data_IF_599115595505
#
_entry.id   IF_599115595505
#
_cell.length_a   1.000
_cell.length_b   1.000
_cell.length_c   1.000
_cell.angle_alpha   90.00
_cell.angle_beta   90.00
_cell.angle_gamma   90.00
#
_symmetry.space_group_name_H-M   'P 1'
#
loop_
_entity.id
_entity.type
_entity.pdbx_description
1 polymer ?
#
# COMPACT_ATOMS: atom_id res chain seq x y z
N UNK A 1 -15.81 10.71 -12.04
CA UNK A 1 -15.25 10.05 -11.40
C UNK A 1 -14.75 11.59 -10.15
N UNK A 2 -14.06 11.47 -8.58
CA UNK A 2 -13.30 12.93 -8.11
C UNK A 2 -12.08 13.47 -8.94
N UNK A 3 -11.48 12.36 -9.74
CA UNK A 3 -10.13 12.68 -10.15
C UNK A 3 -10.39 13.31 -11.81
N UNK A 4 -11.86 13.36 -11.98
CA UNK A 4 -11.94 14.23 -13.34
C UNK A 4 -12.98 15.32 -13.26
N UNK A 5 -12.63 15.91 -11.63
CA UNK A 5 -13.46 17.40 -11.56
C UNK A 5 -12.14 18.42 -12.46
N UNK A 6 -12.88 19.51 -12.73
CA UNK A 6 -11.65 20.46 -13.73
C UNK A 6 -11.49 21.40 -12.52
N UNK A 7 -12.39 21.65 -11.48
CA UNK A 7 -12.23 22.51 -10.23
C UNK A 7 -11.85 21.73 -9.07
N UNK A 8 -11.02 22.55 -8.17
CA UNK A 8 -10.53 22.22 -7.32
C UNK A 8 -11.51 21.70 -5.51
N UNK A 9 -12.49 22.90 -5.35
CA UNK A 9 -13.85 22.97 -4.65
C UNK A 9 -14.38 21.44 -4.88
N UNK A 10 -14.55 21.78 -6.02
CA UNK A 10 -15.20 20.41 -7.08
C UNK A 10 -14.50 18.69 -6.08
N UNK A 11 -13.33 19.17 -6.48
CA UNK A 11 -12.10 17.59 -6.35
C UNK A 11 -12.73 17.70 -4.75
N UNK A 12 -12.34 18.73 -3.80
CA UNK A 12 -12.47 18.31 -2.32
C UNK A 12 -13.78 18.63 -1.99
N UNK A 13 -15.03 18.92 -2.46
CA UNK A 13 -16.18 18.64 -1.80
C UNK A 13 -16.79 16.55 -2.74
N UNK A 14 -16.25 16.65 -3.65
CA UNK A 14 -16.27 14.96 -4.31
C UNK A 14 -15.58 13.99 -2.97
N UNK A 15 -14.51 14.39 -2.72
CA UNK A 15 -13.46 13.36 -1.60
C UNK A 15 -13.61 13.23 -0.67
N UNK A 16 -14.52 14.92 0.12
CA UNK A 16 -15.23 14.85 1.73
C UNK A 16 -16.47 13.88 1.44
N UNK A 17 -16.93 13.77 0.61
CA UNK A 17 -18.07 12.00 0.25
C UNK A 17 -17.84 11.07 0.68
N UNK A 18 -16.46 10.57 0.68
CA UNK A 18 -16.14 9.46 1.15
C UNK A 18 -15.77 8.79 2.06
N UNK A 19 -16.53 8.10 2.80
CA UNK A 19 -15.69 7.61 4.13
C UNK A 19 -15.65 6.66 4.65
N UNK A 20 -15.44 5.93 3.35
CA UNK A 20 -15.24 4.07 3.84
C UNK A 20 -13.55 4.53 2.93
N UNK A 21 -13.06 3.72 3.90
CA UNK A 21 -11.21 3.08 3.06
C UNK A 21 -11.56 2.50 1.98
N UNK A 22 -12.14 1.94 1.46
CA UNK A 22 -12.31 1.51 -0.13
C UNK A 22 -12.18 2.33 -0.89
N UNK A 23 -13.62 3.26 -0.73
CA UNK A 23 -13.85 4.32 -1.51
C UNK A 23 -12.61 4.90 -2.15
N UNK A 24 -11.74 5.75 -0.90
CA UNK A 24 -10.29 6.33 -1.20
C UNK A 24 -9.02 5.24 -2.03
N UNK A 25 -9.65 3.86 -1.38
CA UNK A 25 -8.10 3.02 -1.84
C UNK A 25 -8.57 2.97 -3.97
N UNK A 26 -9.87 3.34 -4.00
CA UNK A 26 -9.82 3.23 -5.83
C UNK A 26 -8.98 3.98 -6.41
N UNK A 27 -8.78 5.31 -5.43
CA UNK A 27 -7.66 6.34 -6.28
C UNK A 27 -6.24 5.81 -6.33
N UNK A 28 -6.33 5.11 -5.49
CA UNK A 28 -4.72 4.40 -5.72
C UNK A 28 -3.90 4.66 -6.94
N UNK A 29 -4.43 4.06 -7.99
CA UNK A 29 -3.90 4.09 -9.15
C UNK A 29 -3.49 5.43 -9.40
N UNK A 30 -4.30 6.50 -9.21
CA UNK A 30 -4.00 8.07 -9.87
C UNK A 30 -2.57 8.49 -8.87
N UNK A 31 -2.45 8.21 -8.17
CA UNK A 31 -1.51 8.44 -7.54
C UNK A 31 0.06 7.77 -7.65
N UNK A 32 -0.21 6.28 -8.19
CA UNK A 32 0.58 5.50 -8.51
C UNK A 32 1.04 5.72 -10.35
N UNK A 33 0.24 6.50 -10.88
CA UNK A 33 0.32 7.02 -12.33
C UNK A 33 0.94 8.18 -12.30
N UNK A 34 1.07 8.75 -11.40
CA UNK A 34 1.38 10.18 -11.22
C UNK A 34 3.09 10.56 -10.47
N UNK A 35 4.17 9.42 -10.42
CA UNK A 35 5.36 9.52 -9.80
C UNK A 35 5.94 10.54 -10.12
N UNK A 36 5.72 11.26 -11.09
CA UNK A 36 6.51 12.43 -11.55
C UNK A 36 6.22 14.16 -10.73
N UNK A 37 4.78 13.35 -9.68
CA UNK A 37 4.29 14.30 -9.07
C UNK A 37 4.62 14.74 -7.65
N UNK A 38 5.33 15.63 -7.17
CA UNK A 38 5.20 16.06 -5.58
C UNK A 38 4.47 15.72 -4.31
N UNK A 39 2.76 15.79 -5.07
CA UNK A 39 2.46 15.27 -4.26
C UNK A 39 2.00 14.19 -4.24
N UNK A 40 1.89 13.17 -5.01
CA UNK A 40 1.51 11.89 -5.45
C UNK A 40 3.02 10.92 -4.67
N UNK A 41 4.11 11.64 -4.85
CA UNK A 41 5.45 11.34 -4.19
C UNK A 41 5.35 11.20 -2.22
N UNK A 42 4.76 12.78 -1.92
CA UNK A 42 4.27 12.83 -0.36
C UNK A 42 3.40 11.72 -0.09
N UNK A 43 2.59 11.58 -1.26
CA UNK A 43 1.78 10.17 -0.17
C UNK A 43 2.19 8.91 -0.89
N UNK A 44 2.91 8.51 -1.47
CA UNK A 44 3.92 6.97 -1.73
C UNK A 44 4.95 7.00 -0.22
N UNK A 45 5.55 8.39 0.06
CA UNK A 45 6.36 8.37 1.19
C UNK A 45 5.64 8.26 2.29
N UNK A 46 4.67 8.33 2.53
CA UNK A 46 3.49 8.49 4.06
C UNK A 46 3.20 7.40 4.17
N UNK A 47 3.18 6.65 2.90
CA UNK A 47 2.48 5.22 2.92
C UNK A 47 3.62 4.52 3.29
N UNK A 48 4.65 4.24 2.47
CA UNK A 48 5.86 3.80 2.76
C UNK A 48 6.23 3.45 4.14
N UNK A 49 5.85 4.85 5.29
CA UNK A 49 6.43 5.18 6.35
C UNK A 49 5.26 4.44 7.23
N UNK A 50 4.34 4.93 7.19
CA UNK A 50 3.07 4.26 7.34
C UNK A 50 3.17 2.75 8.06
N UNK A 51 3.40 1.84 6.68
CA UNK A 51 3.71 0.31 6.42
C UNK A 51 4.88 -0.10 7.43
N UNK A 52 5.60 1.09 7.30
CA UNK A 52 7.19 0.53 8.14
C UNK A 52 7.01 0.54 9.97
N UNK A 53 6.62 1.53 10.04
CA UNK A 53 6.02 1.70 11.99
C UNK A 53 4.71 0.63 11.91
N UNK A 54 4.19 0.06 11.25
CA UNK A 54 3.16 -0.94 11.51
C UNK A 54 3.35 -2.08 11.74
N UNK A 55 4.68 -2.63 10.60
CA UNK A 55 5.54 -3.90 10.81
C UNK A 55 6.35 -3.93 11.78
N UNK A 56 7.17 -2.70 12.65
CA UNK A 56 7.75 -2.33 13.91
C UNK A 56 6.49 -2.69 15.27
N UNK A 57 5.31 -2.11 14.82
CA UNK A 57 4.27 -2.13 16.02
C UNK A 57 4.05 -3.50 16.02
N UNK A 58 3.78 -4.27 14.86
CA UNK A 58 3.16 -5.63 15.24
C UNK A 58 4.55 -6.67 15.79
N UNK A 59 5.18 -6.63 15.10
CA UNK A 59 7.00 -7.46 15.41
C UNK A 59 7.03 -7.22 17.15
N UNK A 60 6.75 -5.92 17.37
CA UNK A 60 7.10 -5.43 18.98
C UNK A 60 5.97 -5.74 19.81
N UNK A 61 4.54 -6.16 19.32
CA UNK A 61 3.57 -6.61 20.24
C UNK A 61 3.63 -8.32 20.14
N UNK A 62 4.01 -9.10 19.06
CA UNK A 62 4.30 -10.44 19.09
C UNK A 62 5.34 -10.77 19.75
N UNK A 63 6.58 -10.47 19.80
CA UNK A 63 8.04 -10.34 20.50
C UNK A 63 8.73 -11.14 19.23
N UNK A 64 8.48 -10.73 18.24
CA UNK A 64 9.22 -11.25 17.07
C UNK A 64 10.16 -10.31 16.71
N UNK A 65 11.63 -10.41 16.49
CA UNK A 65 12.32 -9.39 15.56
C UNK A 65 13.19 -10.54 14.94
N UNK A 66 12.54 -10.46 13.70
CA UNK A 66 13.11 -10.52 12.39
C UNK A 66 13.12 -10.16 11.39
N UNK A 67 13.19 -10.44 9.89
CA UNK A 67 13.06 -9.89 8.39
C UNK A 67 11.05 -9.50 8.23
N UNK A 68 11.56 -8.69 8.16
CA UNK A 68 9.87 -8.05 7.16
C UNK A 68 9.97 -8.36 5.95
N UNK A 69 9.10 -9.81 6.08
CA UNK A 69 8.01 -10.12 4.94
C UNK A 69 7.04 -9.20 3.98
N UNK A 70 7.35 -8.78 3.08
CA UNK A 70 6.51 -7.81 2.09
C UNK A 70 5.35 -8.51 1.02
N UNK A 71 3.98 -8.59 1.93
CA UNK A 71 2.90 -9.53 0.57
C UNK A 71 2.01 -8.35 0.45
N UNK A 72 1.27 -9.15 -1.02
CA UNK A 72 -0.07 -8.41 -1.37
C UNK A 72 0.00 -7.89 -2.28
N UNK A 73 -1.22 -7.26 -3.22
CA UNK A 73 -1.38 -6.71 -4.44
C UNK A 73 -0.39 -5.53 -4.40
N UNK A 74 -0.86 -4.70 -3.23
CA UNK A 74 -0.17 -3.05 -3.34
C UNK A 74 0.81 -3.31 -3.35
N UNK A 75 1.51 -3.78 -2.60
CA UNK A 75 3.35 -3.96 -2.48
C UNK A 75 3.92 -4.81 -4.04
N UNK A 76 3.09 -6.30 -4.35
CA UNK A 76 3.65 -6.56 -5.29
C UNK A 76 3.70 -6.22 -6.95
N UNK A 77 2.05 -5.18 -7.11
CA UNK A 77 2.32 -4.41 -8.11
C UNK A 77 2.69 -2.91 -8.03
N UNK A 78 3.30 -2.48 -7.30
CA UNK A 78 4.08 -1.23 -6.75
C UNK A 78 5.61 -1.72 -6.73
N UNK A 79 6.43 -1.64 -7.21
CA UNK A 79 7.56 -2.00 -6.54
C UNK A 79 8.31 -0.83 -6.35
N UNK A 80 7.91 0.42 -6.54
CA UNK A 80 8.71 1.71 -5.72
C UNK A 80 8.04 1.67 -4.40
N UNK A 81 6.99 1.45 -3.97
CA UNK A 81 6.27 1.75 -2.76
C UNK A 81 7.06 0.32 -2.00
N UNK A 82 7.16 -0.74 -2.53
CA UNK A 82 8.05 -2.00 -1.75
C UNK A 82 9.47 -1.33 -1.38
N UNK A 83 10.38 -1.16 -2.09
CA UNK A 83 11.77 -0.87 -2.49
C UNK A 83 11.68 0.86 -0.76
N UNK A 84 10.65 1.58 -0.92
CA UNK A 84 10.51 2.72 -0.14
C UNK A 84 10.10 1.86 1.40
N UNK A 85 9.80 1.04 1.63
CA UNK A 85 9.21 0.13 2.56
C UNK A 85 10.52 -0.43 3.28
N UNK A 86 10.84 -1.11 1.94
CA UNK A 86 12.84 -1.95 2.75
C UNK A 86 13.49 -1.22 3.08
N UNK A 87 13.65 -0.09 2.54
CA UNK A 87 14.60 1.09 3.36
C UNK A 87 14.11 1.39 4.76
N UNK A 88 13.08 1.69 5.00
CA UNK A 88 12.89 1.94 6.26
C UNK A 88 12.91 0.69 6.87
N UNK A 89 12.28 -0.37 6.63
CA UNK A 89 12.67 -1.70 7.67
C UNK A 89 13.43 -2.31 8.17
N UNK A 90 14.66 -2.44 6.86
CA UNK A 90 16.31 -2.81 7.10
C UNK A 90 16.19 -4.30 6.47
N UNK A 91 16.01 -5.09 7.15
CA UNK A 91 15.81 -6.69 6.50
C UNK A 91 14.51 -6.89 5.69
N UNK A 92 14.28 -7.06 4.52
CA UNK A 92 13.21 -7.24 4.78
C UNK A 92 13.23 -8.05 3.18
N UNK A 93 12.08 -9.08 2.69
CA UNK A 93 12.10 -9.54 1.50
C UNK A 93 10.49 -9.47 0.88
N UNK A 94 10.53 -9.52 -0.77
CA UNK A 94 9.04 -9.54 -1.24
C UNK A 94 8.69 -10.91 -1.64
N UNK A 95 7.48 -11.29 -0.69
CA UNK A 95 6.80 -12.81 -1.23
C UNK A 95 6.40 -12.83 -2.83
N UNK A 96 7.43 -13.59 -3.91
CA UNK A 96 7.25 -14.04 -4.57
C UNK A 96 6.23 -14.83 -5.00
N UNK A 97 5.36 -15.47 -4.37
CA UNK A 97 4.24 -16.01 -4.50
C UNK A 97 2.74 -15.38 -4.28
N UNK A 98 2.61 -15.71 -5.49
CA UNK A 98 0.67 -14.97 -5.75
C UNK A 98 0.03 -14.98 -4.39
N UNK A 99 -0.70 -13.68 -4.17
CA UNK A 99 -1.56 -13.73 -2.83
C UNK A 99 -2.18 -14.76 -3.18
N UNK A 100 -2.93 -15.73 -3.70
CA UNK A 100 -4.07 -16.50 -3.77
C UNK A 100 -3.32 -18.25 -3.15
N UNK A 101 -2.07 -18.13 -3.48
CA UNK A 101 -1.22 -19.62 -3.10
C UNK A 101 -1.46 -20.45 -2.16
N UNK A 102 -2.16 -19.74 -1.10
CA UNK A 102 -2.64 -20.45 0.13
C UNK A 102 -4.05 -20.83 -0.32
N UNK A 103 -4.93 -19.99 -0.54
CA UNK A 103 -6.38 -20.83 -1.38
C UNK A 103 -5.77 -21.79 -2.13
N UNK A 104 -5.23 -21.29 -2.89
CA UNK A 104 -5.07 -22.73 -4.45
C UNK A 104 -4.76 -23.94 -3.32
N UNK A 105 -3.77 -23.77 -2.62
CA UNK A 105 -3.25 -25.16 -1.99
C UNK A 105 -4.06 -25.56 -1.15
N UNK A 106 -5.22 -25.17 -0.07
CA UNK A 106 -5.88 -25.28 0.67
C UNK A 106 -7.21 -26.19 -0.36
N UNK A 107 -7.75 -25.91 -1.26
CA UNK A 107 -8.41 -26.43 -2.09
C UNK A 107 -7.95 -27.92 -2.80
N UNK A 108 -6.69 -27.75 -2.83
CA UNK A 108 -5.78 -29.03 -3.58
C UNK A 108 -6.07 -30.08 -2.40
N UNK A 109 -5.66 -29.81 -1.21
CA UNK A 109 -5.66 -30.40 -0.26
C UNK A 109 -7.17 -31.09 0.47
N UNK A 110 -8.43 -30.62 -0.47
CA UNK A 110 -9.64 -31.15 0.08
C UNK A 110 -10.23 -32.38 -0.87
#
# INVERSE_FOLDING_TARGET
AATQSEDVLELIGRMQGYHEAGQWAAFAGAVFDATEDPGAVRIIDSAAQSLAQLAGRAGTKVGVKGPVVIAGGLLTNFPDLASRVQARVGSATVLEEEPVAGAVRLAESL
#
